data_IF_323556793718
#
_entry.id   IF_323556793718
#
_cell.length_a   1.000
_cell.length_b   1.000
_cell.length_c   1.000
_cell.angle_alpha   90.00
_cell.angle_beta   90.00
_cell.angle_gamma   90.00
#
_symmetry.space_group_name_H-M   'P 1'
#
loop_
_entity.id
_entity.type
_entity.pdbx_description
1 polymer ?
#
# COMPACT_ATOMS: atom_id res chain seq x y z
N UNK A 1 -46.69 -7.36 16.57
CA UNK A 1 -45.61 -7.65 15.32
C UNK A 1 -44.46 -6.62 15.53
N UNK A 2 -43.36 -8.03 15.77
CA UNK A 2 -41.67 -7.57 16.29
C UNK A 2 -41.21 -7.16 14.94
N UNK A 3 -40.07 -5.95 15.32
CA UNK A 3 -39.46 -5.68 14.36
C UNK A 3 -38.29 -6.26 14.20
N UNK A 4 -37.55 -6.27 12.78
CA UNK A 4 -36.52 -7.51 12.93
C UNK A 4 -34.44 -6.66 12.89
N UNK A 5 -34.66 -5.78 13.25
CA UNK A 5 -33.05 -5.35 13.55
C UNK A 5 -33.04 -3.65 14.45
N UNK A 6 -32.03 -3.55 14.88
CA UNK A 6 -31.85 -2.26 15.38
C UNK A 6 -30.96 -1.08 14.41
N UNK A 7 -31.15 0.09 14.62
CA UNK A 7 -30.72 0.99 13.34
C UNK A 7 -30.68 2.55 13.71
N UNK A 8 -29.57 3.46 13.21
CA UNK A 8 -29.38 4.23 14.10
C UNK A 8 -30.80 5.02 13.52
N UNK A 9 -31.33 6.32 14.38
CA UNK A 9 -32.18 7.39 13.93
C UNK A 9 -31.49 8.73 13.23
N UNK A 10 -30.92 9.12 12.54
CA UNK A 10 -30.50 10.47 11.90
C UNK A 10 -31.43 11.36 12.31
N UNK A 11 -31.24 12.83 13.29
CA UNK A 11 -31.78 13.87 13.09
C UNK A 11 -33.09 14.67 12.77
N UNK A 12 -34.34 14.89 13.31
CA UNK A 12 -35.58 15.52 12.68
C UNK A 12 -35.21 17.16 12.85
N UNK A 13 -35.27 18.00 11.96
CA UNK A 13 -35.28 19.82 12.43
C UNK A 13 -36.79 19.45 12.48
N UNK A 14 -37.61 19.49 13.30
CA UNK A 14 -39.22 19.99 13.31
C UNK A 14 -39.22 22.06 13.38
N UNK A 15 -40.01 22.85 12.84
CA UNK A 15 -40.18 23.59 13.04
C UNK A 15 -41.43 23.41 12.29
N UNK A 16 -42.57 23.68 13.10
CA UNK A 16 -44.40 24.12 12.89
C UNK A 16 -44.73 25.11 12.22
N UNK A 17 -45.50 24.87 11.50
CA UNK A 17 -46.34 25.45 10.67
C UNK A 17 -46.42 25.42 9.04
N UNK A 18 -46.06 25.09 8.05
CA UNK A 18 -46.54 24.48 6.90
C UNK A 18 -47.09 23.03 6.53
N UNK A 19 -47.89 23.42 5.87
CA UNK A 19 -49.18 22.25 5.32
C UNK A 19 -48.32 21.47 4.49
N UNK A 20 -48.65 20.17 4.79
CA UNK A 20 -47.69 18.63 4.38
C UNK A 20 -48.49 18.39 3.30
N UNK A 21 -48.21 18.62 1.87
CA UNK A 21 -48.68 17.51 0.50
C UNK A 21 -47.91 16.25 0.41
N UNK A 22 -48.69 15.68 0.65
CA UNK A 22 -48.06 14.18 0.52
C UNK A 22 -47.28 14.23 -0.94
N UNK A 23 -45.76 14.20 -0.43
CA UNK A 23 -44.78 13.49 -1.71
C UNK A 23 -43.52 14.12 -0.84
N UNK A 24 -43.40 14.18 -0.24
CA UNK A 24 -42.01 14.35 0.73
C UNK A 24 -40.97 13.30 0.75
N UNK A 25 -40.02 12.95 0.39
CA UNK A 25 -39.07 11.52 0.51
C UNK A 25 -38.72 11.90 1.92
N UNK A 26 -39.60 11.07 2.94
CA UNK A 26 -39.00 11.23 4.99
C UNK A 26 -37.75 10.89 4.61
N UNK A 27 -37.07 10.35 3.90
CA UNK A 27 -35.97 9.39 4.68
C UNK A 27 -35.24 9.34 3.37
N UNK A 28 -33.71 9.48 3.77
CA UNK A 28 -32.68 9.17 3.09
C UNK A 28 -32.35 7.91 3.56
N UNK A 29 -32.34 6.83 3.40
CA UNK A 29 -31.77 5.67 4.49
C UNK A 29 -30.51 5.58 3.00
N UNK A 30 -29.81 5.89 3.70
CA UNK A 30 -28.15 5.75 3.19
C UNK A 30 -27.63 4.45 3.34
N UNK A 31 -27.81 3.35 2.53
CA UNK A 31 -26.90 2.14 2.58
C UNK A 31 -25.49 2.32 2.67
N UNK A 32 -24.93 3.06 3.68
CA UNK A 32 -23.81 3.53 4.08
C UNK A 32 -22.24 1.68 3.93
N UNK A 33 -23.29 0.80 3.76
CA UNK A 33 -22.49 -0.31 3.94
C UNK A 33 -21.57 -0.60 3.14
N UNK A 34 -21.59 -0.33 1.69
CA UNK A 34 -20.65 -0.32 0.26
C UNK A 34 -20.42 1.12 -0.37
N UNK A 35 -19.49 1.93 -0.29
CA UNK A 35 -19.26 3.47 -0.93
C UNK A 35 -18.39 3.37 -2.07
N UNK A 36 -18.73 3.83 -3.03
CA UNK A 36 -17.86 4.16 -4.19
C UNK A 36 -17.19 5.95 -4.39
N UNK A 37 -15.90 5.43 -4.68
CA UNK A 37 -15.05 6.36 -4.59
C UNK A 37 -14.95 6.95 -6.04
N UNK A 38 -15.43 8.23 -6.45
CA UNK A 38 -14.52 8.24 -8.09
C UNK A 38 -13.76 9.64 -7.71
N UNK A 39 -12.30 9.11 -8.33
CA UNK A 39 -11.15 9.08 -9.07
C UNK A 39 -10.74 10.07 -10.21
N UNK A 40 -10.78 11.25 -10.24
CA UNK A 40 -10.25 11.61 -11.76
C UNK A 40 -8.90 11.07 -11.84
N UNK A 41 -8.39 10.07 -12.75
CA UNK A 41 -6.79 9.54 -13.09
C UNK A 41 -6.70 10.46 -14.40
N UNK A 42 -5.40 10.89 -14.63
CA UNK A 42 -4.67 11.70 -15.85
C UNK A 42 -4.56 10.74 -16.67
N UNK A 43 -4.85 11.66 -17.76
CA UNK A 43 -4.67 10.55 -19.45
C UNK A 43 -3.41 9.60 -19.26
N UNK A 44 -2.76 10.19 -18.84
CA UNK A 44 -1.02 9.34 -19.15
C UNK A 44 -1.09 8.02 -18.57
N UNK A 45 -2.21 7.85 -17.20
CA UNK A 45 -2.06 6.59 -16.62
C UNK A 45 -3.03 5.98 -17.07
N UNK A 46 -4.27 6.49 -18.10
CA UNK A 46 -5.44 5.79 -18.58
C UNK A 46 -5.01 4.34 -19.13
N UNK A 47 -4.14 3.97 -19.93
CA UNK A 47 -3.69 3.36 -20.91
C UNK A 47 -3.31 2.03 -19.60
N UNK A 48 -3.08 1.74 -18.26
CA UNK A 48 -3.40 0.84 -17.20
C UNK A 48 -4.16 0.76 -16.67
N UNK A 49 -5.26 1.51 -16.57
CA UNK A 49 -6.82 1.50 -15.51
C UNK A 49 -7.38 0.27 -16.60
N UNK A 50 -7.55 -0.51 -15.66
CA UNK A 50 -8.07 -1.59 -15.98
C UNK A 50 -9.38 -2.00 -14.23
N UNK A 51 -10.84 -2.37 -14.95
CA UNK A 51 -11.71 -2.77 -14.01
C UNK A 51 -10.75 -3.81 -12.95
N UNK A 52 -11.09 -4.25 -11.00
CA UNK A 52 -10.54 -5.23 -10.63
C UNK A 52 -9.22 -4.75 -10.11
N UNK A 53 -8.73 -3.53 -10.60
CA UNK A 53 -7.41 -2.79 -10.18
C UNK A 53 -7.35 -2.72 -8.35
N UNK A 54 -6.39 -2.76 -7.83
CA UNK A 54 -6.73 -2.39 -6.19
C UNK A 54 -6.58 -1.11 -5.78
N UNK A 55 -7.27 -0.48 -5.12
CA UNK A 55 -7.50 0.95 -4.72
C UNK A 55 -7.31 1.11 -3.24
N UNK A 56 -6.79 2.15 -2.65
CA UNK A 56 -5.95 1.69 -1.44
C UNK A 56 -6.60 3.66 -1.13
N UNK A 57 -7.67 3.64 -0.04
CA UNK A 57 -8.06 4.96 0.94
C UNK A 57 -6.96 4.87 1.52
N UNK A 58 -5.64 6.38 1.58
CA UNK A 58 -4.75 6.54 2.31
C UNK A 58 -5.17 7.46 3.74
N UNK A 59 -5.02 7.57 4.90
CA UNK A 59 -4.59 8.42 5.76
C UNK A 59 -4.06 9.42 5.74
N UNK A 60 -3.57 10.52 6.84
CA UNK A 60 -2.39 11.66 6.78
C UNK A 60 -0.89 11.55 6.71
N UNK A 61 -0.86 9.95 6.84
CA UNK A 61 0.30 9.50 7.24
C UNK A 61 0.48 8.30 6.02
N UNK A 62 0.22 8.23 4.99
CA UNK A 62 0.26 7.15 3.62
C UNK A 62 0.12 6.15 4.12
N UNK A 63 -0.73 5.49 5.64
CA UNK A 63 -1.07 4.79 5.64
C UNK A 63 -2.29 4.14 4.83
N UNK A 64 -2.75 2.71 4.54
CA UNK A 64 -4.08 2.02 3.70
C UNK A 64 -5.07 2.38 5.10
N UNK A 65 -5.86 2.81 4.75
CA UNK A 65 -7.54 2.79 6.14
C UNK A 65 -8.53 1.70 5.31
N UNK A 66 -8.52 1.91 3.92
CA UNK A 66 -9.68 0.76 3.26
C UNK A 66 -8.94 0.25 2.07
N UNK A 67 -9.22 -0.73 1.69
CA UNK A 67 -8.98 -1.17 0.61
C UNK A 67 -10.31 -1.40 -0.27
N UNK A 68 -10.52 -1.46 -1.83
CA UNK A 68 -11.18 -1.55 -2.64
C UNK A 68 -10.88 -1.74 -3.99
N UNK A 69 -11.57 -1.76 -5.20
CA UNK A 69 -11.54 -2.52 -6.41
C UNK A 69 -12.18 -1.32 -7.50
N UNK A 70 -11.03 -0.87 -8.24
CA UNK A 70 -11.86 -0.29 -9.34
C UNK A 70 -13.29 -1.04 -10.21
N UNK A 71 -14.66 -0.73 -10.30
CA UNK A 71 -15.19 -1.30 -10.64
C UNK A 71 -15.72 -0.71 -12.16
N UNK A 72 -15.60 0.60 -12.46
CA UNK A 72 -16.10 1.00 -13.67
C UNK A 72 -14.28 2.08 -13.95
N UNK A 73 -14.58 2.56 -14.88
CA UNK A 73 -13.71 3.02 -15.83
C UNK A 73 -14.05 3.56 -17.05
N UNK A 74 -14.51 5.14 -16.80
CA UNK A 74 -15.04 5.81 -18.37
C UNK A 74 -14.68 5.85 -19.15
N UNK A 75 -15.29 5.64 -20.16
CA UNK A 75 -14.51 5.44 -21.77
C UNK A 75 -14.52 6.85 -22.21
N UNK A 76 -15.00 8.00 -21.54
CA UNK A 76 -15.44 9.26 -21.86
C UNK A 76 -14.27 10.08 -21.40
N UNK A 77 -13.02 11.05 -21.93
CA UNK A 77 -12.15 11.90 -21.16
C UNK A 77 -13.35 13.08 -20.69
N UNK A 78 -12.98 13.58 -19.19
CA UNK A 78 -13.52 14.85 -19.38
C UNK A 78 -12.09 16.05 -20.23
N UNK A 79 -12.83 16.57 -20.91
CA UNK A 79 -11.91 17.69 -21.90
C UNK A 79 -11.17 18.65 -20.55
N UNK A 80 -12.09 19.28 -19.52
CA UNK A 80 -12.15 20.09 -18.75
C UNK A 80 -10.24 20.12 -18.22
N UNK A 81 -10.92 18.75 -17.26
CA UNK A 81 -9.70 18.12 -16.41
C UNK A 81 -8.72 17.09 -17.28
N UNK A 82 -8.77 17.28 -18.42
CA UNK A 82 -7.58 16.25 -19.01
C UNK A 82 -7.57 14.44 -18.04
N UNK A 83 -8.45 14.29 -17.68
CA UNK A 83 -8.64 13.32 -17.00
C UNK A 83 -9.86 12.04 -17.37
N UNK A 84 -9.42 10.61 -16.66
CA UNK A 84 -10.74 9.62 -16.77
C UNK A 84 -11.16 9.50 -15.73
N UNK A 85 -12.87 9.53 -15.46
CA UNK A 85 -12.96 8.90 -13.88
C UNK A 85 -12.99 7.51 -14.08
N UNK A 86 -12.82 7.35 -13.27
CA UNK A 86 -12.85 6.17 -12.62
C UNK A 86 -13.78 5.81 -11.31
N UNK A 87 -14.54 4.83 -11.28
CA UNK A 87 -15.42 4.69 -9.92
C UNK A 87 -14.25 3.11 -9.13
N UNK A 88 -14.01 3.13 -8.11
CA UNK A 88 -13.41 2.35 -7.01
C UNK A 88 -14.77 1.94 -5.91
N UNK A 89 -14.91 0.91 -5.78
CA UNK A 89 -15.63 0.45 -4.45
C UNK A 89 -15.27 -0.25 -3.62
N UNK A 90 -15.88 0.35 -2.52
CA UNK A 90 -15.13 0.10 -1.29
C UNK A 90 -16.52 -0.57 -0.17
N UNK A 91 -16.66 -1.79 0.54
CA UNK A 91 -16.81 -2.45 1.31
C UNK A 91 -16.49 -1.54 2.98
N UNK A 92 -17.64 -0.34 3.89
CA UNK A 92 -17.77 0.43 4.77
C UNK A 92 -18.44 -0.62 6.15
N UNK A 93 -18.20 -1.54 6.35
CA UNK A 93 -18.89 -2.48 7.33
C UNK A 93 -18.54 -1.47 8.70
N UNK A 94 -17.47 -1.49 8.98
CA UNK A 94 -17.40 -0.33 10.07
C UNK A 94 -17.88 1.08 10.26
N UNK A 95 -18.41 0.94 8.95
CA UNK A 95 -18.80 2.88 9.09
C UNK A 95 -18.13 4.38 9.49
N UNK A 96 -16.73 3.47 9.05
CA UNK A 96 -15.71 4.52 9.38
C UNK A 96 -15.32 5.99 8.33
N UNK A 97 -16.26 5.80 7.00
CA UNK A 97 -16.02 6.34 5.89
C UNK A 97 -17.59 7.27 6.14
N UNK A 98 -17.48 8.55 5.31
CA UNK A 98 -18.64 9.12 5.57
C UNK A 98 -18.66 9.48 3.92
N UNK A 99 -20.32 9.25 3.03
CA UNK A 99 -20.71 9.65 2.48
C UNK A 99 -20.16 11.42 2.28
N UNK A 100 -19.75 11.64 1.19
CA UNK A 100 -19.41 13.15 0.89
C UNK A 100 -17.68 13.22 1.52
N UNK A 101 -17.30 12.47 1.82
CA UNK A 101 -15.61 12.82 2.10
C UNK A 101 -15.00 13.12 1.00
N UNK A 102 -13.81 14.06 1.68
CA UNK A 102 -13.01 13.96 1.06
C UNK A 102 -11.33 12.94 1.23
N UNK A 103 -11.11 12.23 0.45
CA UNK A 103 -10.21 10.83 0.66
C UNK A 103 -9.10 11.18 -0.35
N UNK A 104 -8.03 10.76 0.40
CA UNK A 104 -6.42 10.54 -0.12
C UNK A 104 -6.82 9.17 -1.01
N UNK A 105 -6.13 8.37 -2.30
CA UNK A 105 -6.39 7.23 -2.17
C UNK A 105 -5.30 6.90 -3.14
N UNK A 106 -5.18 5.66 -3.50
CA UNK A 106 -4.15 5.70 -4.41
C UNK A 106 -4.47 4.22 -5.25
N UNK A 107 -3.95 4.03 -6.48
CA UNK A 107 -4.49 3.04 -7.51
C UNK A 107 -3.18 2.08 -7.33
N UNK A 108 -3.12 0.81 -6.92
CA UNK A 108 -2.41 -0.45 -7.24
C UNK A 108 -2.14 -0.98 -8.14
N UNK A 109 -1.01 0.04 -9.67
CA UNK A 109 -1.33 -0.46 -10.64
C UNK A 109 -0.62 -1.96 -11.40
N UNK A 110 0.49 -2.62 -10.19
CA UNK A 110 1.12 -3.65 -10.23
C UNK A 110 1.42 -4.24 -8.96
N UNK A 111 1.40 -5.56 -8.21
CA UNK A 111 1.07 -5.91 -6.92
C UNK A 111 2.24 -7.14 -7.99
N UNK A 112 3.44 -6.77 -7.89
CA UNK A 112 4.93 -7.74 -8.10
C UNK A 112 5.35 -8.73 -7.16
N UNK A 113 4.85 -9.92 -6.36
CA UNK A 113 5.35 -10.66 -5.65
C UNK A 113 6.72 -10.93 -5.80
N UNK A 114 7.60 -9.73 -4.90
CA UNK A 114 8.73 -10.66 -5.67
C UNK A 114 10.04 -9.69 -4.22
N UNK A 115 10.91 -10.19 -4.38
CA UNK A 115 12.17 -9.67 -3.14
C UNK A 115 12.19 -8.14 -3.34
N UNK A 116 11.94 -7.22 -1.77
CA UNK A 116 12.68 -5.94 -2.03
C UNK A 116 13.77 -5.92 -1.09
N UNK A 117 14.68 -4.83 -1.29
CA UNK A 117 16.06 -4.51 -0.78
C UNK A 117 15.49 -3.25 -0.49
N UNK A 118 15.99 -2.55 0.76
CA UNK A 118 16.39 -0.84 1.38
C UNK A 118 17.31 -0.58 0.15
N UNK A 119 16.66 0.97 -0.48
CA UNK A 119 17.80 1.57 -1.32
C UNK A 119 19.21 1.92 -1.00
N UNK A 120 19.15 2.42 0.39
CA UNK A 120 20.74 2.27 1.23
C UNK A 120 21.35 1.17 1.49
N UNK A 121 20.44 -0.09 1.43
CA UNK A 121 21.39 -1.58 1.13
C UNK A 121 21.95 -1.79 -0.10
N UNK A 122 22.01 -1.18 -1.23
CA UNK A 122 22.30 -1.55 -2.50
C UNK A 122 23.52 -0.73 -3.02
N UNK A 123 24.80 -1.30 -2.90
CA UNK A 123 26.26 -0.63 -3.81
C UNK A 123 25.88 -0.52 -5.27
N UNK A 124 26.26 0.70 -6.00
CA UNK A 124 26.80 0.44 -7.11
C UNK A 124 28.04 0.98 -7.79
N UNK A 125 28.92 -0.71 -8.19
CA UNK A 125 30.09 -0.02 -8.61
C UNK A 125 30.59 -0.55 -10.16
N UNK A 126 31.02 0.12 -10.60
CA UNK A 126 31.16 0.05 -11.67
C UNK A 126 30.17 0.24 -13.25
N UNK A 127 29.09 0.53 -12.56
CA UNK A 127 27.90 0.32 -13.30
C UNK A 127 26.90 -0.88 -12.81
N UNK A 128 27.61 -1.58 -12.01
CA UNK A 128 26.72 -2.93 -11.46
C UNK A 128 26.26 -2.71 -10.08
N UNK A 129 25.01 -3.35 -9.41
CA UNK A 129 24.45 -3.28 -8.62
C UNK A 129 24.98 -4.26 -7.74
N UNK A 130 25.24 -4.47 -6.24
CA UNK A 130 25.72 -5.33 -5.39
C UNK A 130 25.10 -4.98 -4.17
N UNK A 131 24.79 -6.54 -3.39
CA UNK A 131 24.07 -6.09 -1.88
C UNK A 131 25.06 -6.97 -1.46
N UNK A 132 25.04 -6.95 -0.14
CA UNK A 132 25.87 -7.63 0.94
C UNK A 132 25.14 -8.55 1.70
N UNK A 133 25.21 -9.85 1.48
CA UNK A 133 24.38 -10.85 2.42
C UNK A 133 25.29 -11.40 3.86
N UNK A 134 24.60 -11.67 4.99
CA UNK A 134 25.25 -12.28 6.12
C UNK A 134 25.10 -14.15 5.52
N UNK A 135 26.47 -14.36 5.47
CA UNK A 135 26.98 -15.51 5.72
C UNK A 135 26.97 -16.55 6.99
N UNK A 136 26.88 -17.15 7.66
CA UNK A 136 27.83 -17.78 8.37
C UNK A 136 28.77 -19.11 7.96
N UNK A 137 30.41 -18.33 8.72
CA UNK A 137 31.64 -19.01 8.23
C UNK A 137 31.76 -19.12 9.60
N UNK A 138 32.05 -20.68 9.44
CA UNK A 138 32.70 -21.00 10.62
C UNK A 138 33.72 -20.91 10.94
N UNK A 139 34.42 -20.35 11.53
CA UNK A 139 35.80 -19.58 11.81
C UNK A 139 36.90 -20.77 12.07
N UNK A 140 37.92 -21.28 10.97
CA UNK A 140 38.83 -22.14 11.07
C UNK A 140 40.08 -21.58 12.51
N UNK A 141 40.03 -20.96 12.67
CA UNK A 141 40.76 -20.69 13.87
C UNK A 141 40.55 -20.60 15.45
N UNK A 142 38.98 -20.33 15.94
CA UNK A 142 38.15 -20.34 17.03
C UNK A 142 37.31 -21.43 17.09
N UNK A 143 36.55 -22.27 16.10
CA UNK A 143 35.30 -23.02 15.72
C UNK A 143 34.03 -21.95 16.37
N UNK A 144 34.16 -20.91 16.82
CA UNK A 144 32.90 -19.90 16.23
C UNK A 144 32.72 -19.94 15.23
N UNK A 145 30.88 -19.77 15.22
CA UNK A 145 30.43 -19.65 14.04
C UNK A 145 30.65 -18.11 14.04
N UNK A 146 31.40 -17.38 12.81
CA UNK A 146 31.50 -16.19 12.64
C UNK A 146 30.73 -15.62 11.50
N UNK A 147 30.00 -14.07 11.65
CA UNK A 147 29.01 -13.91 10.29
C UNK A 147 29.60 -12.91 9.38
N UNK A 148 29.94 -13.48 8.63
CA UNK A 148 30.74 -12.65 7.63
C UNK A 148 29.71 -12.03 6.48
N UNK A 149 29.98 -10.75 5.42
CA UNK A 149 29.57 -10.03 4.67
C UNK A 149 30.19 -10.78 3.42
N UNK A 150 29.31 -10.89 2.62
CA UNK A 150 29.02 -11.78 1.27
C UNK A 150 28.58 -10.69 0.52
N UNK A 151 29.83 -10.04 -0.36
CA UNK A 151 28.89 -9.33 -1.69
C UNK A 151 28.44 -10.01 -2.87
N UNK A 152 26.98 -10.26 -3.30
CA UNK A 152 26.60 -10.53 -4.46
C UNK A 152 25.78 -9.38 -5.34
N UNK A 153 26.24 -9.75 -6.43
CA UNK A 153 25.88 -8.65 -7.40
C UNK A 153 24.43 -9.26 -7.92
N UNK A 154 23.46 -8.33 -7.58
CA UNK A 154 22.13 -8.04 -7.80
C UNK A 154 21.58 -7.57 -9.20
N UNK A 155 20.34 -7.86 -9.49
CA UNK A 155 20.08 -6.76 -11.06
C UNK A 155 18.37 -6.67 -9.93
N UNK A 156 18.59 -5.56 -10.33
CA UNK A 156 17.68 -4.22 -10.25
C UNK A 156 16.54 -4.20 -11.05
N UNK A 157 15.27 -3.88 -10.65
CA UNK A 157 13.69 -3.87 -10.80
C UNK A 157 13.41 -2.36 -10.67
N UNK A 158 12.19 -2.31 -10.84
CA UNK A 158 11.88 -1.05 -10.40
C UNK A 158 11.41 -0.53 -8.57
N UNK A 159 11.48 0.81 -8.10
CA UNK A 159 11.72 1.20 -7.19
C UNK A 159 10.58 1.27 -6.86
N UNK A 160 9.83 0.72 -5.58
CA UNK A 160 8.73 1.04 -4.65
C UNK A 160 9.15 1.81 -3.50
N UNK A 161 8.53 3.00 -3.23
CA UNK A 161 8.68 4.11 -2.30
C UNK A 161 10.14 3.80 -1.62
N UNK A 162 10.95 3.12 -0.92
CA UNK A 162 12.37 3.34 -0.45
C UNK A 162 12.83 1.89 -0.53
N UNK A 163 12.42 1.01 -1.40
CA UNK A 163 12.80 -0.31 -1.69
C UNK A 163 13.03 -0.60 -3.14
N UNK A 164 13.88 -1.19 -3.75
CA UNK A 164 14.42 -1.53 -4.74
C UNK A 164 13.88 -3.37 -5.02
N UNK A 165 12.84 -3.79 -6.01
CA UNK A 165 12.96 -4.65 -6.41
C UNK A 165 13.81 -5.95 -6.85
N UNK A 166 14.41 -6.89 -6.72
CA UNK A 166 15.05 -7.51 -7.04
C UNK A 166 14.49 -8.80 -8.02
N UNK A 167 14.93 -8.57 -9.08
CA UNK A 167 15.10 -9.52 -9.95
C UNK A 167 15.65 -10.83 -9.93
N UNK A 168 16.97 -10.98 -9.86
CA UNK A 168 18.28 -11.68 -9.76
C UNK A 168 19.01 -10.98 -8.66
N UNK A 169 19.43 -12.50 -7.81
CA UNK A 169 21.12 -12.51 -7.72
C UNK A 169 20.63 -12.70 -5.48
N UNK A 170 19.57 -12.25 -5.21
CA UNK A 170 18.98 -12.83 -3.90
C UNK A 170 18.06 -14.18 -3.99
N UNK A 171 18.32 -14.89 -2.84
CA UNK A 171 17.25 -15.66 -2.41
C UNK A 171 16.19 -15.35 -1.33
N UNK A 172 15.17 -15.28 -1.44
CA UNK A 172 13.96 -15.64 -0.44
C UNK A 172 14.99 -16.04 1.24
N UNK A 173 15.16 -15.28 2.16
CA UNK A 173 15.56 -15.38 3.56
C UNK A 173 17.02 -15.12 3.72
N UNK A 174 18.00 -14.85 3.16
CA UNK A 174 18.91 -14.15 2.67
C UNK A 174 18.86 -12.59 3.76
N UNK A 175 19.40 -12.52 5.18
CA UNK A 175 19.73 -11.30 5.44
C UNK A 175 20.75 -10.23 5.19
N UNK A 176 20.31 -9.23 4.46
CA UNK A 176 20.64 -7.86 3.92
C UNK A 176 21.16 -6.97 4.77
N UNK A 177 22.66 -6.64 4.66
CA UNK A 177 23.02 -5.93 5.69
C UNK A 177 22.66 -4.06 4.85
N UNK A 178 21.83 -3.30 6.21
CA UNK A 178 21.70 -2.32 5.51
C UNK A 178 22.14 -0.63 6.33
N UNK A 179 23.10 -0.91 7.11
CA UNK A 179 24.25 0.18 7.64
C UNK A 179 25.62 0.19 7.43
N UNK A 180 26.21 0.60 7.55
CA UNK A 180 28.08 0.43 7.86
C UNK A 180 28.44 -0.43 6.61
N UNK A 181 27.64 0.02 5.45
CA UNK A 181 28.08 -0.74 4.17
C UNK A 181 30.01 0.02 3.40
N UNK A 182 29.82 1.42 4.28
CA UNK A 182 31.49 2.21 3.44
C UNK A 182 32.30 1.46 4.14
N UNK A 183 32.40 0.18 5.09
CA UNK A 183 33.63 -0.61 6.32
C UNK A 183 33.18 -1.46 6.13
N UNK A 184 31.96 -2.06 5.34
CA UNK A 184 32.38 -3.99 5.15
C UNK A 184 32.98 -3.68 3.18
N UNK A 185 33.81 -4.83 3.67
CA UNK A 185 34.18 -5.69 2.04
C UNK A 185 33.82 -6.86 2.14
N UNK A 186 33.90 -7.66 0.93
CA UNK A 186 33.83 -8.94 0.69
C UNK A 186 34.63 -10.08 2.06
N UNK A 187 33.86 -10.81 2.48
CA UNK A 187 34.56 -11.68 3.38
C UNK A 187 34.39 -10.94 4.90
N UNK A 188 34.76 -9.67 5.29
CA UNK A 188 34.50 -8.90 6.13
C UNK A 188 33.47 -9.26 7.55
N UNK A 189 34.16 -9.77 8.89
CA UNK A 189 33.33 -10.16 9.79
C UNK A 189 32.71 -9.20 10.23
N UNK A 190 31.34 -9.34 10.71
CA UNK A 190 30.14 -8.28 10.93
C UNK A 190 29.90 -8.79 12.10
N UNK A 191 29.64 -7.74 13.10
CA UNK A 191 28.07 -7.74 14.46
C UNK A 191 27.17 -7.46 13.74
N UNK A 192 25.90 -8.24 13.92
CA UNK A 192 24.69 -7.65 13.59
C UNK A 192 24.21 -6.85 14.62
N UNK A 193 23.74 -5.33 14.66
CA UNK A 193 23.34 -4.61 15.69
C UNK A 193 21.44 -5.14 15.52
N UNK A 194 21.20 -4.86 16.06
CA UNK A 194 19.94 -5.04 16.77
C UNK A 194 18.84 -4.70 15.52
N UNK A 195 18.03 -5.48 14.80
CA UNK A 195 17.12 -5.14 13.54
C UNK A 195 15.82 -4.16 14.75
N UNK A 196 15.88 -3.38 14.58
CA UNK A 196 14.21 -2.06 14.80
C UNK A 196 13.20 -2.71 13.59
N UNK A 197 13.24 -3.55 13.58
CA UNK A 197 12.42 -4.00 12.18
C UNK A 197 11.42 -5.72 12.24
N UNK A 198 11.03 -6.12 13.46
CA UNK A 198 10.05 -6.90 13.27
C UNK A 198 8.95 -6.73 14.54
N UNK A 199 8.48 -5.53 14.24
CA UNK A 199 6.86 -5.15 14.87
C UNK A 199 6.41 -6.59 14.51
N UNK A 200 6.29 -7.89 14.93
CA UNK A 200 5.19 -8.99 15.00
C UNK A 200 3.53 -8.49 15.81
N UNK A 201 2.65 -8.26 14.84
CA UNK A 201 1.36 -8.06 15.67
C UNK A 201 1.42 -9.26 16.47
N UNK A 202 1.14 -8.94 17.94
CA UNK A 202 0.84 -9.87 18.88
C UNK A 202 -0.69 -10.81 18.83
N UNK A 203 -1.14 -11.70 18.48
CA UNK A 203 -2.63 -11.92 18.66
C UNK A 203 -3.65 -11.33 19.55
#
# INVERSE_FOLDING_TARGET
MTAPFAGVVGYIPVKLGDYVQANDDLTNLTENQQLDLNLAVPLAQAPRLRPGLVVEILDGQEKAIARGQISFVSPDVDNDGQSVLVRATFSNEDQKLLNGQLVQARIIWQQDTGLVVPTVAVTRIGGESFVYVVQDKENEQTGEAALVAQQKSVNLGSIQGSNYQILSGLEPGDRVITAGLLRVQDGAPIQPAPTEGSANPTP
#
